data_IF_617835407038
#
_entry.id   IF_617835407038
#
_cell.length_a   1.000
_cell.length_b   1.000
_cell.length_c   1.000
_cell.angle_alpha   90.00
_cell.angle_beta   90.00
_cell.angle_gamma   90.00
#
_symmetry.space_group_name_H-M   'P 1'
#
loop_
_entity.id
_entity.type
_entity.pdbx_description
1 polymer ?
#
# COMPACT_ATOMS: atom_id res chain seq x y z
N UNK A 1 0.90 3.12 36.50
CA UNK A 1 -0.13 2.59 35.63
C UNK A 1 0.59 2.17 35.05
N UNK A 2 0.72 0.62 34.14
CA UNK A 2 1.10 0.16 32.67
C UNK A 2 0.00 0.49 31.93
N UNK A 3 0.55 0.93 31.09
CA UNK A 3 -0.58 1.36 29.72
C UNK A 3 -1.01 0.08 28.70
N UNK A 4 -1.75 0.20 27.83
CA UNK A 4 -1.66 -0.54 26.83
C UNK A 4 -0.59 -1.18 25.73
N UNK A 5 0.16 -0.22 25.68
CA UNK A 5 1.41 0.24 25.24
C UNK A 5 2.65 -0.91 25.58
N UNK A 6 2.74 -0.50 26.86
CA UNK A 6 3.75 -1.50 27.77
C UNK A 6 3.43 -2.66 27.86
N UNK A 7 2.30 -3.17 27.33
CA UNK A 7 2.06 -4.49 27.59
C UNK A 7 2.11 -4.94 25.81
N UNK A 8 1.72 -4.02 25.24
CA UNK A 8 2.39 -4.53 23.54
C UNK A 8 3.89 -4.68 23.45
N UNK A 9 4.76 -4.08 23.97
CA UNK A 9 5.77 -4.24 23.54
C UNK A 9 7.05 -5.19 24.67
N UNK A 10 6.18 -5.48 25.44
CA UNK A 10 6.84 -6.14 26.52
C UNK A 10 6.34 -7.83 25.81
N UNK A 11 4.98 -8.25 25.44
CA UNK A 11 4.62 -9.72 24.74
C UNK A 11 3.48 -8.98 23.65
N UNK A 12 4.55 -9.36 22.93
CA UNK A 12 4.18 -9.32 21.17
C UNK A 12 3.24 -10.83 20.86
N UNK A 13 3.14 -11.60 21.69
CA UNK A 13 1.95 -12.95 21.14
C UNK A 13 2.65 -13.80 20.31
N UNK A 14 2.07 -14.99 20.35
CA UNK A 14 3.02 -15.91 19.33
C UNK A 14 3.31 -15.38 18.29
N UNK A 15 2.16 -14.74 17.62
CA UNK A 15 2.70 -14.13 16.39
C UNK A 15 3.76 -13.13 16.11
N UNK A 16 4.04 -12.33 17.06
CA UNK A 16 4.93 -10.94 17.14
C UNK A 16 6.43 -11.53 17.57
N UNK A 17 6.45 -12.66 17.79
CA UNK A 17 7.60 -13.29 17.37
C UNK A 17 8.27 -13.41 16.43
N UNK A 18 7.12 -13.51 15.48
CA UNK A 18 7.90 -13.42 14.05
C UNK A 18 7.97 -11.93 13.27
N UNK A 19 7.11 -11.30 13.61
CA UNK A 19 7.28 -9.89 13.41
C UNK A 19 8.59 -9.59 12.67
N UNK A 20 9.49 -9.36 13.68
CA UNK A 20 10.96 -9.20 13.16
C UNK A 20 11.54 -9.89 11.86
N UNK A 21 11.13 -11.34 11.56
CA UNK A 21 11.72 -11.96 10.36
C UNK A 21 10.74 -11.91 9.57
N UNK A 22 9.20 -12.19 9.48
CA UNK A 22 8.78 -12.12 8.99
C UNK A 22 8.23 -10.89 7.68
N UNK A 23 7.95 -9.46 8.65
CA UNK A 23 7.82 -8.65 7.96
C UNK A 23 8.05 -8.05 6.92
N UNK A 24 7.60 -7.39 6.17
CA UNK A 24 8.75 -6.87 4.98
C UNK A 24 9.48 -7.95 3.73
N UNK A 25 9.09 -8.79 4.33
CA UNK A 25 9.74 -10.00 3.56
C UNK A 25 8.42 -11.42 3.48
N UNK A 26 8.28 -11.93 4.53
CA UNK A 26 6.85 -13.03 3.95
C UNK A 26 5.73 -12.85 4.52
N UNK A 27 5.56 -11.63 5.26
CA UNK A 27 4.35 -10.79 5.98
C UNK A 27 4.63 -9.18 5.40
N UNK A 28 3.29 -8.82 4.17
CA UNK A 28 3.29 -7.64 3.82
C UNK A 28 5.15 -7.36 3.35
N UNK A 29 5.48 -8.18 2.10
CA UNK A 29 6.48 -7.53 1.32
C UNK A 29 6.25 -6.37 0.67
N UNK A 30 7.06 -5.37 0.73
CA UNK A 30 7.12 -4.01 0.10
C UNK A 30 6.88 -3.78 -1.12
N UNK A 31 6.53 -4.09 -2.55
CA UNK A 31 6.76 -4.20 -3.47
C UNK A 31 6.92 -2.36 -3.76
N UNK A 32 8.00 -1.69 -5.13
CA UNK A 32 8.15 -0.83 -5.08
C UNK A 32 8.13 -0.36 -6.80
N UNK A 33 7.56 0.89 -7.33
CA UNK A 33 7.43 1.28 -8.33
C UNK A 33 5.55 1.11 -8.93
N UNK A 34 5.99 0.98 -10.15
CA UNK A 34 4.40 1.57 -11.02
C UNK A 34 4.07 -0.50 -10.80
N UNK A 35 2.06 -0.22 -10.44
CA UNK A 35 1.48 -1.64 -9.95
C UNK A 35 1.61 -2.47 -11.57
N UNK A 36 2.35 -3.90 -11.88
CA UNK A 36 2.48 -4.12 -13.00
C UNK A 36 2.54 -5.46 -12.35
N UNK A 37 2.74 -7.00 -13.76
CA UNK A 37 3.28 -8.05 -13.76
C UNK A 37 4.57 -7.91 -13.59
N UNK A 38 5.70 -7.19 -13.28
CA UNK A 38 6.70 -6.81 -12.91
C UNK A 38 7.51 -5.32 -12.04
N UNK A 39 7.59 -5.68 -10.60
CA UNK A 39 7.72 -4.59 -9.89
C UNK A 39 9.28 -4.83 -9.29
N UNK A 40 9.54 -4.01 -8.72
CA UNK A 40 11.03 -3.65 -7.72
C UNK A 40 10.44 -4.51 -6.25
N UNK A 41 11.07 -5.17 -6.19
CA UNK A 41 11.65 -5.85 -4.35
C UNK A 41 12.82 -5.70 -4.11
N UNK A 42 13.17 -5.30 -3.39
CA UNK A 42 14.53 -5.13 -2.68
C UNK A 42 15.81 -4.87 -3.65
N UNK A 43 15.28 -3.65 -4.47
CA UNK A 43 15.92 -3.77 -5.69
C UNK A 43 16.43 -4.41 -6.88
N UNK A 44 15.60 -5.30 -6.99
CA UNK A 44 15.24 -6.40 -8.25
C UNK A 44 14.21 -6.49 -8.73
N UNK A 45 14.18 -6.93 -9.58
CA UNK A 45 12.55 -7.30 -10.58
C UNK A 45 12.37 -8.15 -10.50
N UNK A 46 10.60 -8.42 -10.35
CA UNK A 46 10.21 -9.63 -9.69
C UNK A 46 9.36 -10.07 -10.70
N UNK A 47 8.88 -11.06 -11.22
CA UNK A 47 7.35 -11.56 -11.22
C UNK A 47 6.69 -11.41 -10.29
N UNK A 48 5.53 -10.49 -10.17
CA UNK A 48 4.42 -10.67 -9.52
C UNK A 48 2.97 -10.92 -9.53
N UNK A 49 2.68 -12.00 -8.94
CA UNK A 49 1.56 -12.84 -9.11
C UNK A 49 0.28 -12.98 -8.39
N UNK A 50 0.45 -11.99 -7.30
CA UNK A 50 -0.67 -11.78 -6.14
C UNK A 50 -0.89 -10.56 -6.57
N UNK A 51 -0.65 -10.06 -7.64
CA UNK A 51 -1.87 -8.17 -8.22
C UNK A 51 -2.83 -8.50 -8.74
N UNK A 52 -3.70 -8.36 -8.23
CA UNK A 52 -5.00 -8.21 -8.84
C UNK A 52 -5.80 -7.22 -10.34
N UNK A 53 -4.41 -7.32 -10.96
CA UNK A 53 -4.56 -6.01 -12.08
C UNK A 53 -4.31 -7.32 -13.57
N UNK A 54 -5.74 -7.55 -13.41
CA UNK A 54 -5.30 -8.65 -14.74
C UNK A 54 -5.78 -7.89 -16.14
N UNK A 55 -6.34 -6.67 -16.16
CA UNK A 55 -6.20 -5.86 -17.31
C UNK A 55 -5.10 -5.28 -17.48
N UNK A 56 -4.30 -5.49 -16.90
CA UNK A 56 -2.74 -4.10 -17.04
C UNK A 56 -3.92 -2.54 -16.53
N UNK A 57 -4.69 -2.35 -15.89
CA UNK A 57 -5.46 -0.96 -16.28
C UNK A 57 -4.81 -0.09 -15.06
N UNK A 58 -4.16 -0.70 -13.50
CA UNK A 58 -3.70 0.03 -12.39
C UNK A 58 -2.67 1.48 -13.02
N UNK A 59 -2.19 1.43 -13.97
CA UNK A 59 -1.42 2.51 -14.54
C UNK A 59 -1.73 2.60 -16.02
N UNK A 60 -2.88 2.67 -16.61
CA UNK A 60 -3.63 2.86 -17.99
C UNK A 60 -3.68 4.26 -18.17
N UNK A 61 -2.73 5.08 -18.90
CA UNK A 61 -3.08 6.45 -18.54
C UNK A 61 -3.67 7.39 -18.75
N UNK A 62 -4.97 6.54 -19.72
CA UNK A 62 -6.52 7.29 -19.46
C UNK A 62 -7.47 7.52 -18.41
N UNK A 63 -7.09 6.20 -17.40
CA UNK A 63 -7.71 5.55 -15.73
C UNK A 63 -7.12 6.45 -15.19
N UNK A 64 -5.41 6.82 -15.00
CA UNK A 64 -5.06 7.88 -13.90
C UNK A 64 -5.34 9.42 -14.17
N UNK A 65 -5.33 9.67 -15.76
CA UNK A 65 -5.86 10.88 -15.84
C UNK A 65 -7.22 11.05 -15.68
N UNK A 66 -8.38 10.69 -15.52
CA UNK A 66 -9.88 10.61 -15.01
C UNK A 66 -9.93 10.57 -13.43
N UNK A 67 -8.77 9.67 -13.41
CA UNK A 67 -8.63 9.57 -11.77
C UNK A 67 -8.05 10.95 -11.23
N UNK A 68 -7.34 11.73 -11.35
CA UNK A 68 -6.51 13.00 -11.42
C UNK A 68 -7.52 13.62 -11.54
N UNK A 69 -8.07 13.96 -12.28
CA UNK A 69 -9.52 15.38 -13.03
C UNK A 69 -10.82 14.64 -12.37
N UNK A 70 -10.98 13.84 -11.45
CA UNK A 70 -11.86 13.75 -10.55
C UNK A 70 -11.65 14.25 -9.24
N UNK A 71 -10.22 13.77 -8.65
CA UNK A 71 -9.66 14.55 -7.42
C UNK A 71 -9.98 16.14 -7.57
N UNK A 72 -9.13 16.81 -8.40
CA UNK A 72 -9.42 18.28 -8.72
C UNK A 72 -10.68 18.29 -8.81
N UNK A 73 -11.89 17.84 -8.96
CA UNK A 73 -13.22 18.63 -9.23
C UNK A 73 -13.42 18.40 -8.11
N UNK A 74 -13.38 17.45 -6.99
CA UNK A 74 -13.94 17.36 -5.52
C UNK A 74 -13.34 18.00 -4.84
N UNK A 75 -11.93 18.34 -4.77
CA UNK A 75 -11.21 19.82 -3.93
C UNK A 75 -12.42 20.46 -4.53
N UNK A 76 -12.16 21.07 -5.54
CA UNK A 76 -13.43 22.33 -6.77
C UNK A 76 -14.63 22.57 -5.48
N UNK A 77 -14.98 21.35 -5.28
CA UNK A 77 -16.45 21.26 -5.02
C UNK A 77 -16.60 21.45 -3.42
N UNK A 78 -15.63 20.80 -2.93
CA UNK A 78 -15.43 20.81 -0.97
C UNK A 78 -15.25 22.19 -0.93
N UNK A 79 -14.16 23.09 -1.69
CA UNK A 79 -13.88 24.57 -1.71
C UNK A 79 -15.30 25.31 -1.66
N UNK A 80 -15.67 25.18 -2.92
CA UNK A 80 -17.06 25.68 -3.29
C UNK A 80 -18.12 25.81 -2.30
N UNK A 81 -18.25 24.51 -1.69
CA UNK A 81 -19.13 24.56 -0.18
C UNK A 81 -19.37 25.01 0.50
N UNK A 82 -17.68 25.91 1.06
CA UNK A 82 -17.28 26.23 2.25
C UNK A 82 -17.22 27.60 1.61
N UNK A 83 -17.13 28.26 1.10
CA UNK A 83 -17.33 29.92 0.39
C UNK A 83 -19.05 30.26 0.34
#
# INVERSE_FOLDING_TARGET
>A
MKDLFDKIYKDKGPLGKWASVAEGYFVFPKLEGPIANRMQFKGREVITWSVNDYLGLANHPEVRKVDAELVLNLVVLILWVLV
#
